data_IF_422548222043
#
_entry.id   IF_422548222043
#
_cell.length_a   1.000
_cell.length_b   1.000
_cell.length_c   1.000
_cell.angle_alpha   90.00
_cell.angle_beta   90.00
_cell.angle_gamma   90.00
#
_symmetry.space_group_name_H-M   'P 1'
#
loop_
_entity.id
_entity.type
_entity.pdbx_description
1 polymer ?
#
# COMPACT_ATOMS: atom_id res chain seq x y z
N UNK A 1 -10.10 -15.76 10.96
CA UNK A 1 -9.48 -16.17 12.25
C UNK A 1 -10.36 -16.75 13.00
N UNK A 2 -9.40 -18.18 13.19
CA UNK A 2 -9.84 -18.37 14.96
C UNK A 2 -8.96 -18.22 16.24
N UNK A 3 -8.99 -18.20 17.31
CA UNK A 3 -8.09 -18.02 18.27
C UNK A 3 -6.77 -18.47 18.09
N UNK A 4 -7.00 -20.11 18.32
CA UNK A 4 -5.57 -21.20 17.96
C UNK A 4 -5.34 -20.63 16.50
N UNK A 5 -5.44 -19.88 15.46
CA UNK A 5 -4.60 -19.30 14.49
C UNK A 5 -4.01 -17.98 15.08
N UNK A 6 -4.65 -17.60 15.77
CA UNK A 6 -3.46 -16.16 16.05
C UNK A 6 -2.52 -16.14 17.05
N UNK A 7 -3.00 -17.71 17.74
CA UNK A 7 -1.46 -17.88 19.09
C UNK A 7 -0.41 -18.77 17.68
N UNK A 8 -0.81 -19.33 17.45
CA UNK A 8 0.47 -20.36 15.82
C UNK A 8 1.06 -19.07 15.70
N UNK A 9 0.64 -18.34 15.17
CA UNK A 9 1.13 -17.03 14.14
C UNK A 9 2.12 -16.37 14.82
N UNK A 10 1.48 -15.87 16.13
CA UNK A 10 2.49 -15.07 17.23
C UNK A 10 3.69 -16.19 17.85
N UNK A 11 3.27 -17.50 18.04
CA UNK A 11 4.74 -18.19 18.35
C UNK A 11 5.60 -18.11 16.70
N UNK A 12 5.13 -18.58 16.05
CA UNK A 12 6.43 -18.58 14.72
C UNK A 12 6.88 -17.44 14.54
N UNK A 13 6.01 -15.77 14.90
CA UNK A 13 7.14 -14.59 14.81
C UNK A 13 8.22 -15.08 15.44
N UNK A 14 7.65 -14.57 17.40
CA UNK A 14 8.45 -14.72 18.17
C UNK A 14 9.75 -15.85 17.80
N UNK A 15 9.76 -17.45 17.08
CA UNK A 15 10.70 -17.79 16.98
C UNK A 15 12.26 -17.63 16.15
N UNK A 16 10.97 -16.79 15.09
CA UNK A 16 11.92 -16.17 13.86
C UNK A 16 12.56 -14.96 14.27
N UNK A 17 12.06 -14.37 15.15
CA UNK A 17 12.89 -13.29 15.59
C UNK A 17 13.96 -13.88 16.55
N UNK A 18 13.34 -14.88 17.40
CA UNK A 18 14.59 -15.39 18.17
C UNK A 18 16.17 -16.20 17.03
N UNK A 19 15.70 -16.12 16.44
CA UNK A 19 16.66 -17.07 14.76
C UNK A 19 17.51 -15.96 14.30
N UNK A 20 17.52 -14.53 14.43
CA UNK A 20 18.03 -13.44 14.17
C UNK A 20 18.64 -12.89 14.92
N UNK A 21 18.41 -13.07 16.73
CA UNK A 21 18.23 -11.87 17.77
C UNK A 21 20.31 -11.66 17.77
N UNK A 22 20.60 -12.61 17.47
CA UNK A 22 22.24 -12.24 17.68
C UNK A 22 22.51 -11.60 16.37
N UNK A 23 21.77 -11.07 15.20
CA UNK A 23 22.78 -10.45 14.53
C UNK A 23 22.06 -9.63 14.18
N UNK A 24 23.04 -8.02 14.50
CA UNK A 24 22.42 -6.70 14.85
C UNK A 24 21.92 -5.98 13.42
N UNK A 25 22.48 -6.35 12.30
CA UNK A 25 21.94 -6.12 11.26
C UNK A 25 20.53 -6.17 11.07
N UNK A 26 20.14 -7.53 10.94
CA UNK A 26 18.66 -7.50 10.86
C UNK A 26 17.85 -7.10 11.63
N UNK A 27 18.16 -7.32 13.03
CA UNK A 27 17.21 -6.77 14.43
C UNK A 27 17.04 -5.08 13.79
N UNK A 28 18.48 -4.13 13.37
CA UNK A 28 18.05 -2.93 13.18
C UNK A 28 16.44 -2.99 11.62
N UNK A 29 16.81 -3.69 10.92
CA UNK A 29 16.19 -3.78 9.61
C UNK A 29 14.42 -4.22 10.76
N UNK A 30 14.14 -4.98 11.13
CA UNK A 30 13.30 -5.22 12.09
C UNK A 30 12.48 -4.11 12.57
N UNK A 31 13.40 -3.53 13.47
CA UNK A 31 12.72 -2.53 14.13
C UNK A 31 12.71 -1.29 13.46
N UNK A 32 13.22 -0.89 12.21
CA UNK A 32 12.41 0.33 11.29
C UNK A 32 11.63 -0.48 10.53
N UNK A 33 11.21 -1.75 10.56
CA UNK A 33 9.91 -1.83 9.42
C UNK A 33 8.77 -1.90 10.71
N UNK A 34 9.07 -2.41 12.01
CA UNK A 34 8.28 -2.52 13.14
C UNK A 34 7.88 -1.06 13.30
N UNK A 35 8.51 0.15 13.46
CA UNK A 35 8.40 1.47 13.45
C UNK A 35 7.56 2.23 12.48
N UNK A 36 7.72 1.66 11.12
CA UNK A 36 7.24 2.24 10.06
C UNK A 36 5.62 2.00 9.92
N UNK A 37 5.45 0.34 9.90
CA UNK A 37 4.03 -0.33 10.19
C UNK A 37 3.21 0.67 11.49
N UNK A 38 4.15 0.80 12.57
CA UNK A 38 3.18 1.53 13.77
C UNK A 38 3.25 3.26 13.31
N UNK A 39 3.69 3.94 12.54
CA UNK A 39 3.60 4.92 11.85
C UNK A 39 1.88 4.46 11.18
N UNK A 40 2.06 4.04 10.02
CA UNK A 40 0.92 3.73 9.01
C UNK A 40 -0.41 3.32 9.68
N UNK A 41 -0.28 2.74 11.19
CA UNK A 41 -1.66 2.38 11.59
C UNK A 41 -2.18 3.67 12.52
N UNK A 42 -1.09 4.55 12.98
CA UNK A 42 -1.92 5.63 13.81
C UNK A 42 -1.78 6.93 12.37
N UNK A 43 -1.17 6.83 11.30
CA UNK A 43 -1.79 7.87 9.94
C UNK A 43 -2.97 7.87 9.66
N UNK A 44 -4.00 8.58 9.73
CA UNK A 44 -5.23 8.67 9.25
C UNK A 44 -5.97 9.04 8.02
N UNK A 45 -4.44 9.18 7.31
CA UNK A 45 -4.39 9.81 5.57
C UNK A 45 -4.30 8.45 4.85
N UNK A 46 -3.65 7.77 5.90
CA UNK A 46 -3.43 6.23 4.54
C UNK A 46 -4.76 5.61 4.33
N UNK A 47 -4.92 4.79 2.98
CA UNK A 47 -5.83 4.24 2.57
C UNK A 47 -4.66 2.59 2.92
N UNK A 48 -6.22 2.11 3.86
CA UNK A 48 -6.60 0.82 3.48
C UNK A 48 -6.22 -0.29 2.13
N UNK A 49 -5.71 -1.73 2.35
CA UNK A 49 -5.60 -2.14 1.02
C UNK A 49 -7.04 -2.42 0.40
N UNK A 50 -8.06 -2.54 1.21
CA UNK A 50 -9.36 -2.68 0.72
C UNK A 50 -9.62 -1.59 -0.17
N UNK A 51 -9.49 -0.65 0.41
CA UNK A 51 -10.02 0.91 -0.13
C UNK A 51 -8.81 1.05 -1.18
N UNK A 52 -7.68 0.80 -1.42
CA UNK A 52 -6.94 1.09 -2.31
C UNK A 52 -7.45 0.32 -3.41
N UNK A 53 -7.89 -1.47 -3.40
CA UNK A 53 -8.64 -2.05 -4.68
C UNK A 53 -9.45 -0.93 -5.04
N UNK A 54 -10.62 -1.01 -4.22
CA UNK A 54 -11.90 -0.38 -4.55
C UNK A 54 -11.74 0.58 -5.07
N UNK A 55 -10.76 1.46 -5.18
CA UNK A 55 -10.40 2.59 -5.49
C UNK A 55 -9.70 2.36 -7.10
N UNK A 56 -9.18 1.17 -7.31
CA UNK A 56 -9.13 0.88 -8.59
C UNK A 56 -9.89 -0.20 -9.46
N UNK A 57 -10.91 -0.75 -8.53
CA UNK A 57 -12.14 -1.19 -8.87
C UNK A 57 -13.05 -0.13 -10.01
N UNK A 58 -12.88 1.02 -9.38
CA UNK A 58 -13.60 2.02 -9.48
C UNK A 58 -13.36 2.81 -10.53
N UNK A 59 -12.09 2.94 -10.63
CA UNK A 59 -11.66 3.53 -11.90
C UNK A 59 -11.59 2.80 -13.03
N UNK A 60 -11.44 1.60 -13.27
CA UNK A 60 -11.68 0.67 -14.27
C UNK A 60 -12.45 0.81 -14.51
N UNK A 61 -13.91 0.88 -13.59
CA UNK A 61 -15.42 1.00 -14.07
C UNK A 61 -15.90 2.36 -14.68
N UNK A 62 -15.31 3.42 -14.41
CA UNK A 62 -15.15 4.53 -15.10
C UNK A 62 -14.60 4.81 -16.10
N UNK A 63 -13.71 4.16 -16.59
CA UNK A 63 -12.65 3.99 -17.54
C UNK A 63 -14.16 2.73 -18.97
N UNK A 64 -14.36 1.98 -18.02
CA UNK A 64 -15.35 1.19 -19.35
C UNK A 64 -16.16 1.95 -19.80
N UNK A 65 -16.88 2.58 -18.78
CA UNK A 65 -18.16 3.71 -18.95
C UNK A 65 -17.61 4.53 -20.06
N UNK A 66 -16.52 5.15 -20.59
CA UNK A 66 -16.26 6.38 -21.31
C UNK A 66 -16.17 7.59 -20.33
N UNK A 67 -15.62 7.67 -18.45
CA UNK A 67 -16.02 8.06 -18.01
C UNK A 67 -14.31 8.99 -17.35
N UNK A 68 -13.69 8.15 -17.57
CA UNK A 68 -12.34 8.42 -17.28
C UNK A 68 -11.10 9.09 -18.38
N UNK A 69 -10.16 9.84 -18.42
CA UNK A 69 -9.45 10.27 -19.02
C UNK A 69 -8.15 9.23 -19.41
N UNK A 70 -7.79 9.32 -20.51
CA UNK A 70 -6.47 8.40 -21.18
C UNK A 70 -5.75 9.76 -21.95
N UNK A 71 -4.07 9.27 -22.07
CA UNK A 71 -3.02 10.10 -22.21
C UNK A 71 -3.63 9.56 -24.37
N UNK A 72 -3.66 10.42 -25.32
CA UNK A 72 -3.80 10.57 -26.38
C UNK A 72 -2.08 10.11 -27.01
N UNK A 73 -2.19 9.56 -28.50
CA UNK A 73 -1.21 8.89 -28.74
C UNK A 73 0.13 9.96 -29.04
N UNK A 74 1.05 10.39 -28.64
CA UNK A 74 2.33 11.18 -28.84
C UNK A 74 1.86 12.29 -28.11
N UNK A 75 0.69 12.73 -26.66
CA UNK A 75 0.41 13.42 -25.88
C UNK A 75 1.16 13.69 -24.85
N UNK A 76 2.00 14.62 -24.54
CA UNK A 76 2.54 14.86 -23.20
C UNK A 76 1.72 15.13 -21.85
N UNK A 77 2.65 15.23 -21.12
CA UNK A 77 2.02 15.34 -19.46
C UNK A 77 1.11 16.28 -19.46
N UNK A 78 1.61 17.72 -20.04
CA UNK A 78 1.47 19.04 -19.98
C UNK A 78 0.15 19.33 -21.17
N UNK A 79 -0.30 18.62 -22.30
CA UNK A 79 -1.33 18.59 -23.05
C UNK A 79 -2.23 17.68 -22.25
N UNK A 80 -1.95 16.79 -21.91
CA UNK A 80 -3.05 16.01 -21.49
C UNK A 80 -3.56 16.64 -19.98
N UNK A 81 -2.80 17.54 -19.14
CA UNK A 81 -3.28 17.79 -17.74
C UNK A 81 -4.33 19.32 -18.70
N UNK A 82 -3.78 20.01 -19.27
CA UNK A 82 -4.71 21.06 -19.85
C UNK A 82 -5.99 20.48 -20.83
N UNK A 83 -6.13 19.44 -21.51
CA UNK A 83 -7.03 18.68 -22.26
C UNK A 83 -7.96 18.30 -21.09
N UNK A 84 -7.94 18.10 -20.27
CA UNK A 84 -8.82 17.24 -18.90
C UNK A 84 -9.19 18.81 -17.77
N UNK A 85 -8.68 19.70 -18.51
CA UNK A 85 -8.90 20.93 -17.02
C UNK A 85 -7.79 21.25 -15.79
N UNK A 86 -6.69 20.93 -16.06
CA UNK A 86 -5.92 21.40 -14.92
C UNK A 86 -5.05 22.30 -15.51
N UNK A 87 -5.30 23.45 -15.22
CA UNK A 87 -4.50 24.72 -14.91
C UNK A 87 -3.04 24.99 -14.54
N UNK A 88 -2.24 24.52 -15.70
CA UNK A 88 -0.12 23.83 -15.03
C UNK A 88 0.18 24.67 -16.18
#
# INVERSE_FOLDING_TARGET
>A
MTALQYEDMTTQLWQNIGAIADDKSLMKRLAKYVAKLRKEKEDPTLMTKEEYFAMLDEAEQQLARGEGHTMLPGEDLTDFLRRVGYDI
#
